data_IF_464426191190
#
_entry.id   IF_464426191190
#
_cell.length_a   1.000
_cell.length_b   1.000
_cell.length_c   1.000
_cell.angle_alpha   90.00
_cell.angle_beta   90.00
_cell.angle_gamma   90.00
#
_symmetry.space_group_name_H-M   'P 1'
#
loop_
_entity.id
_entity.type
_entity.pdbx_description
1 polymer ?
#
# COMPACT_ATOMS: atom_id res chain seq x y z
N UNK A 1 5.73 0.93 -23.86
CA UNK A 1 5.62 -0.56 -23.78
C UNK A 1 4.02 -1.02 -23.74
N UNK A 2 3.74 -1.68 -25.41
CA UNK A 2 2.38 -2.03 -25.51
C UNK A 2 1.97 -2.91 -24.71
N UNK A 3 0.63 -2.77 -24.10
CA UNK A 3 0.13 -3.87 -23.74
C UNK A 3 -0.70 -4.88 -24.51
N UNK A 4 -0.71 -6.06 -24.76
CA UNK A 4 -1.37 -7.20 -25.60
C UNK A 4 -2.56 -6.37 -25.17
N UNK A 5 -3.31 -6.62 -26.46
CA UNK A 5 -4.97 -6.32 -26.37
C UNK A 5 -5.69 -7.23 -25.65
N UNK A 6 -5.14 -8.05 -25.91
CA UNK A 6 -5.64 -9.57 -25.70
C UNK A 6 -5.69 -9.95 -24.30
N UNK A 7 -4.81 -9.50 -23.20
CA UNK A 7 -4.42 -9.14 -21.97
C UNK A 7 -5.32 -8.50 -21.47
N UNK A 8 -5.75 -6.88 -22.26
CA UNK A 8 -6.90 -6.28 -21.86
C UNK A 8 -8.39 -6.16 -21.48
N UNK A 9 -8.38 -7.51 -22.65
CA UNK A 9 -9.77 -7.96 -22.95
C UNK A 9 -9.77 -9.32 -21.79
N UNK A 10 -8.71 -9.86 -21.02
CA UNK A 10 -9.25 -10.55 -19.54
C UNK A 10 -8.74 -10.10 -18.66
N UNK A 11 -8.15 -8.55 -18.57
CA UNK A 11 -8.42 -8.13 -17.27
C UNK A 11 -9.74 -7.22 -16.99
N UNK A 12 -10.78 -7.16 -17.76
CA UNK A 12 -12.09 -6.15 -17.69
C UNK A 12 -12.99 -7.60 -17.42
N UNK A 13 -12.80 -8.96 -18.23
CA UNK A 13 -13.94 -9.96 -17.50
C UNK A 13 -13.22 -10.12 -16.21
N UNK A 14 -12.34 -10.67 -15.60
CA UNK A 14 -12.16 -11.19 -14.48
C UNK A 14 -11.96 -10.13 -12.97
N UNK A 15 -11.91 -9.04 -13.15
CA UNK A 15 -12.85 -7.47 -12.19
C UNK A 15 -13.98 -8.31 -12.15
N UNK A 16 -14.77 -8.15 -13.22
CA UNK A 16 -16.62 -7.91 -13.60
C UNK A 16 -16.90 -9.38 -12.21
N UNK A 17 -16.01 -10.31 -12.18
CA UNK A 17 -16.28 -11.28 -11.16
C UNK A 17 -15.84 -11.70 -10.23
N UNK A 18 -15.70 -10.06 -9.41
CA UNK A 18 -15.04 -10.54 -8.28
C UNK A 18 -15.77 -11.01 -7.22
N UNK A 19 -15.10 -11.76 -6.54
CA UNK A 19 -16.37 -12.78 -5.59
C UNK A 19 -16.25 -12.09 -4.40
N UNK A 20 -17.04 -11.06 -3.96
CA UNK A 20 -17.51 -10.53 -2.70
C UNK A 20 -18.92 -10.54 -2.55
N UNK A 21 -18.78 -9.97 -0.66
CA UNK A 21 -20.46 -10.19 -0.31
C UNK A 21 -21.49 -8.89 -1.03
N UNK A 22 -20.78 -7.78 -1.24
CA UNK A 22 -21.72 -6.81 -1.63
C UNK A 22 -20.60 -5.40 -2.19
N UNK A 23 -21.30 -4.04 -2.89
CA UNK A 23 -20.34 -3.26 -2.89
C UNK A 23 -19.59 -3.77 -4.80
N UNK A 24 -20.29 -4.74 -5.15
CA UNK A 24 -19.25 -5.12 -6.63
C UNK A 24 -18.92 -4.06 -7.19
N UNK A 25 -19.89 -3.15 -8.08
CA UNK A 25 -19.99 -2.06 -8.88
C UNK A 25 -18.46 -0.90 -8.34
N UNK A 26 -18.62 -0.75 -6.91
CA UNK A 26 -17.07 0.14 -6.25
C UNK A 26 -15.77 -0.44 -6.29
N UNK A 27 -16.01 -2.16 -6.74
CA UNK A 27 -15.03 -2.75 -6.42
C UNK A 27 -14.11 -2.92 -7.86
N UNK A 28 -14.98 -2.65 -8.95
CA UNK A 28 -14.34 -2.91 -10.18
C UNK A 28 -13.56 -1.66 -10.58
N UNK A 29 -14.06 -0.80 -10.56
CA UNK A 29 -12.62 0.23 -10.70
C UNK A 29 -11.43 -0.08 -10.01
N UNK A 30 -11.40 -0.37 -8.42
CA UNK A 30 -10.64 -0.31 -7.96
C UNK A 30 -9.80 -1.90 -8.01
N UNK A 31 -10.45 -2.61 -8.86
CA UNK A 31 -9.82 -3.96 -9.32
C UNK A 31 -8.78 -3.80 -10.71
N UNK A 32 -9.34 -2.35 -11.14
CA UNK A 32 -8.42 -2.57 -12.57
C UNK A 32 -7.64 -1.70 -12.20
N UNK A 33 -7.73 -0.83 -11.06
CA UNK A 33 -6.55 0.13 -10.89
C UNK A 33 -5.23 -0.79 -10.05
N UNK A 34 -5.84 -2.19 -9.24
CA UNK A 34 -5.18 -2.63 -8.39
C UNK A 34 -4.51 -3.84 -9.52
N UNK A 35 -4.84 -4.07 -10.46
CA UNK A 35 -4.28 -4.84 -11.57
C UNK A 35 -3.09 -4.29 -12.33
N UNK A 36 -3.55 -2.79 -13.01
CA UNK A 36 -1.90 -1.73 -13.16
C UNK A 36 -1.40 -1.69 -12.04
N UNK A 37 -1.81 -1.88 -10.99
CA UNK A 37 -0.23 -1.93 -9.87
C UNK A 37 0.40 -3.20 -10.04
N UNK A 38 -0.37 -4.12 -9.68
CA UNK A 38 0.28 -5.98 -10.06
C UNK A 38 1.19 -5.98 -11.28
N UNK A 39 0.43 -5.48 -12.23
CA UNK A 39 1.59 -5.01 -13.98
C UNK A 39 2.64 -4.79 -13.94
N UNK A 40 2.98 -3.73 -12.87
CA UNK A 40 4.51 -2.91 -12.82
C UNK A 40 4.95 -3.31 -11.48
N UNK A 41 4.26 -4.11 -11.04
CA UNK A 41 5.08 -5.07 -10.14
C UNK A 41 6.42 -5.47 -9.81
N UNK A 42 6.74 -5.95 -11.13
CA UNK A 42 8.59 -6.09 -11.67
C UNK A 42 9.37 -5.02 -11.18
N UNK A 43 8.42 -3.80 -12.07
CA UNK A 43 9.87 -2.55 -12.10
C UNK A 43 9.53 -1.68 -11.15
N UNK A 44 8.42 -1.84 -10.11
CA UNK A 44 8.78 -1.03 -8.36
C UNK A 44 8.79 -1.92 -7.81
N UNK A 45 9.33 -3.27 -7.72
CA UNK A 45 9.77 -4.18 -6.76
C UNK A 45 11.17 -4.74 -6.67
N UNK A 46 11.61 -4.13 -8.06
CA UNK A 46 13.10 -4.12 -8.13
C UNK A 46 13.65 -4.15 -6.81
N UNK A 47 15.13 -5.01 -7.17
CA UNK A 47 16.02 -4.68 -5.75
C UNK A 47 16.59 -3.28 -5.99
N UNK A 48 16.55 -2.45 -6.13
CA UNK A 48 16.89 -1.02 -5.65
C UNK A 48 15.92 -0.17 -4.89
N UNK A 49 14.10 -0.52 -4.69
CA UNK A 49 13.47 -0.14 -4.15
C UNK A 49 13.58 -0.44 -2.60
N UNK A 50 14.16 0.18 -1.34
CA UNK A 50 14.38 0.16 0.02
C UNK A 50 13.01 0.14 0.75
N UNK A 51 11.84 0.40 0.06
CA UNK A 51 10.93 0.24 0.77
C UNK A 51 9.94 -0.91 0.25
N UNK A 52 9.18 -1.84 1.15
CA UNK A 52 8.15 -2.61 0.79
C UNK A 52 7.19 -2.35 -0.18
N UNK A 53 7.05 -2.52 -1.43
CA UNK A 53 5.75 -2.40 -2.42
C UNK A 53 4.39 -2.98 -2.15
N UNK A 54 4.53 -4.09 -1.09
CA UNK A 54 3.61 -4.88 -0.85
C UNK A 54 2.46 -4.07 0.75
N UNK A 55 3.51 -2.99 1.19
CA UNK A 55 2.92 -3.06 2.57
C UNK A 55 1.98 -2.17 2.05
N UNK A 56 3.08 -1.08 1.19
CA UNK A 56 2.46 0.18 0.17
C UNK A 56 0.53 0.01 -0.15
N UNK A 57 0.89 -0.94 -0.95
CA UNK A 57 -0.39 -1.90 -1.96
C UNK A 57 -1.25 -1.66 -1.29
N UNK A 58 -0.71 -2.76 0.10
CA UNK A 58 -2.22 -2.97 1.17
C UNK A 58 -2.54 -2.04 1.78
N UNK A 59 -2.21 -1.28 2.68
CA UNK A 59 -2.53 0.68 2.60
C UNK A 59 -3.31 1.17 1.78
N UNK A 60 -3.08 1.70 0.89
CA UNK A 60 -3.65 2.04 -0.54
C UNK A 60 -5.11 1.10 -0.48
N UNK A 61 -4.80 0.26 -1.16
CA UNK A 61 -5.94 -0.57 -0.55
C UNK A 61 -7.10 -1.28 0.30
N UNK A 62 -6.43 -1.01 1.40
CA UNK A 62 -7.09 -0.33 2.56
C UNK A 62 -8.07 0.52 2.97
N UNK A 63 -7.51 1.21 2.66
CA UNK A 63 -7.93 2.90 2.55
C UNK A 63 -9.23 2.84 1.36
N UNK A 64 -9.07 2.11 0.10
CA UNK A 64 -10.27 2.31 -0.59
C UNK A 64 -11.24 1.60 -0.09
N UNK A 65 -11.40 0.53 0.40
CA UNK A 65 -12.04 -0.12 0.81
C UNK A 65 -12.91 0.47 2.10
N UNK A 66 -12.26 0.90 3.15
CA UNK A 66 -12.57 1.59 4.24
C UNK A 66 -13.91 2.85 3.36
N UNK A 67 -12.94 3.06 2.35
CA UNK A 67 -13.73 4.60 1.56
C UNK A 67 -15.20 3.96 1.48
N UNK A 68 -15.13 2.47 1.03
CA UNK A 68 -16.60 1.77 0.17
C UNK A 68 -17.38 1.48 1.34
N UNK A 69 -16.96 0.93 2.50
CA UNK A 69 -17.41 -0.05 3.34
C UNK A 69 -17.77 0.68 4.59
N UNK A 70 -17.34 1.87 4.64
CA UNK A 70 -17.42 2.14 6.47
C UNK A 70 -16.16 1.70 7.25
N UNK A 71 -15.39 2.60 8.20
CA UNK A 71 -14.81 1.96 8.93
C UNK A 71 -15.27 0.97 10.16
N UNK A 72 -16.94 0.67 10.41
CA UNK A 72 -17.09 -0.22 11.45
C UNK A 72 -17.49 -1.88 10.64
N UNK A 73 -17.16 -1.71 8.99
CA UNK A 73 -17.76 -3.25 8.39
C UNK A 73 -16.49 -3.82 8.55
N UNK A 74 -15.61 -4.02 9.35
CA UNK A 74 -14.55 -5.05 9.35
C UNK A 74 -14.29 -6.15 8.59
N UNK A 75 -15.76 -6.72 9.04
CA UNK A 75 -15.74 -8.41 8.32
C UNK A 75 -15.68 -7.91 6.61
N UNK A 76 -16.61 -7.04 6.25
CA UNK A 76 -16.78 -7.09 5.10
C UNK A 76 -15.41 -6.15 4.09
N UNK A 77 -14.71 -5.50 5.06
CA UNK A 77 -13.59 -5.40 4.47
C UNK A 77 -12.19 -6.37 4.36
N UNK A 78 -12.60 -7.31 5.00
CA UNK A 78 -11.88 -8.55 5.17
C UNK A 78 -12.08 -9.17 4.31
N UNK A 79 -13.37 -9.69 3.81
CA UNK A 79 -13.95 -10.32 2.54
C UNK A 79 -13.44 -9.76 1.04
N UNK A 80 -13.68 -8.16 1.38
CA UNK A 80 -13.48 -7.87 -0.09
C UNK A 80 -11.58 -7.86 0.12
N UNK A 81 -10.69 -7.46 1.07
CA UNK A 81 -9.36 -7.95 0.96
C UNK A 81 -9.11 -8.90 0.85
N UNK A 82 -9.19 -10.04 1.01
CA UNK A 82 -9.06 -11.31 0.96
C UNK A 82 -9.73 -11.94 -0.86
N UNK A 83 -10.44 -10.82 -1.21
CA UNK A 83 -10.86 -11.01 -3.03
C UNK A 83 -9.69 -10.66 -3.84
N UNK A 84 -9.23 -9.27 -3.21
CA UNK A 84 -7.80 -8.82 -3.98
C UNK A 84 -6.61 -9.93 -3.76
N UNK A 85 -6.71 -10.58 -2.61
CA UNK A 85 -5.01 -11.44 -2.92
C UNK A 85 -5.31 -12.57 -3.14
N UNK A 86 -6.51 -13.18 -3.82
CA UNK A 86 -7.05 -13.88 -4.32
C UNK A 86 -7.14 -13.59 -6.12
N UNK A 87 -7.21 -12.11 -6.82
CA UNK A 87 -6.63 -11.59 -7.68
C UNK A 87 -5.34 -11.76 -7.63
N UNK A 88 -4.35 -11.53 -6.87
CA UNK A 88 -2.91 -11.63 -7.00
C UNK A 88 -2.54 -13.01 -6.76
N UNK A 89 -3.25 -13.66 -6.36
CA UNK A 89 -2.84 -15.36 -6.68
C UNK A 89 -2.99 -16.10 -8.00
N UNK A 90 -3.96 -15.40 -8.51
CA UNK A 90 -4.17 -15.61 -9.71
C UNK A 90 -3.29 -15.27 -10.68
N UNK A 91 -2.77 -13.73 -10.29
CA UNK A 91 -2.03 -13.13 -11.31
C UNK A 91 -0.77 -13.54 -11.38
N UNK A 92 -0.19 -14.41 -10.27
CA UNK A 92 0.92 -14.62 -10.19
C UNK A 92 0.89 -16.26 -11.04
N UNK A 93 -0.24 -16.91 -10.30
CA UNK A 93 0.01 -18.79 -10.92
C UNK A 93 0.52 -18.23 -12.55
N UNK A 94 -0.07 -17.55 -13.30
CA UNK A 94 -0.22 -17.76 -14.51
C UNK A 94 1.48 -17.08 -15.20
N UNK A 95 1.52 -16.23 -13.98
CA UNK A 95 3.40 -15.92 -14.22
C UNK A 95 4.85 -17.20 -13.49
N UNK A 96 5.70 -17.78 -14.10
CA UNK A 96 6.61 -18.59 -13.69
C UNK A 96 6.64 -18.12 -12.81
N UNK A 97 6.86 -18.85 -11.00
CA UNK A 97 7.13 -18.36 -10.50
C UNK A 97 8.65 -17.61 -10.06
N UNK A 98 8.05 -16.48 -9.71
CA UNK A 98 9.46 -15.57 -9.33
C UNK A 98 9.08 -14.60 -8.31
N UNK A 99 10.14 -14.55 -7.34
CA UNK A 99 10.43 -14.47 -6.17
C UNK A 99 9.84 -12.70 -6.08
N UNK A 100 10.44 -12.12 -7.46
CA UNK A 100 9.83 -10.71 -7.07
C UNK A 100 7.84 -10.12 -7.22
N UNK A 101 7.42 -11.23 -7.09
CA UNK A 101 5.68 -11.02 -7.48
C UNK A 101 5.85 -10.75 -6.10
N UNK A 102 6.22 -11.83 -4.73
CA UNK A 102 6.10 -11.82 -3.63
C UNK A 102 5.76 -10.97 -3.11
N UNK A 103 6.56 -9.82 -3.26
CA UNK A 103 6.80 -8.17 -3.10
C UNK A 103 5.69 -7.38 -3.33
N UNK A 104 4.84 -7.93 -3.32
CA UNK A 104 3.92 -7.08 -3.99
C UNK A 104 2.31 -8.21 -4.01
N UNK A 105 2.23 -8.91 -2.69
CA UNK A 105 1.62 -9.74 -2.40
C UNK A 105 0.59 -8.68 -1.10
N UNK A 106 -0.52 -8.39 -1.17
CA UNK A 106 -1.04 -7.53 -0.16
C UNK A 106 -1.22 -8.13 0.91
N UNK A 107 -1.05 -7.28 2.04
CA UNK A 107 -1.04 -8.07 3.70
C UNK A 107 -2.06 -7.87 4.16
N UNK A 108 -2.79 -8.55 4.48
CA UNK A 108 -4.16 -8.33 5.62
C UNK A 108 -4.25 -8.15 6.80
N UNK A 109 -3.10 -8.74 7.04
CA UNK A 109 -2.70 -7.82 8.68
C UNK A 109 -3.43 -6.42 9.05
N UNK A 110 -2.91 -5.73 8.03
CA UNK A 110 -3.34 -4.13 8.39
C UNK A 110 -4.27 -3.81 8.46
N UNK A 111 -5.77 -4.70 8.81
CA UNK A 111 -6.92 -4.78 8.58
C UNK A 111 -7.17 -4.52 10.32
N UNK A 112 -6.29 -5.40 10.96
CA UNK A 112 -6.50 -5.30 13.05
C UNK A 112 -6.00 -3.84 13.18
N UNK A 113 -4.86 -3.27 12.33
CA UNK A 113 -3.96 -2.79 13.12
C UNK A 113 -5.36 -1.46 13.65
N UNK A 114 -5.64 -0.70 14.59
CA UNK A 114 -6.36 0.39 14.82
C UNK A 114 -6.02 1.87 14.72
N UNK A 115 -4.89 1.68 14.54
CA UNK A 115 -3.55 3.26 13.86
C UNK A 115 -3.46 2.85 13.05
N UNK A 116 -4.18 2.12 11.82
CA UNK A 116 -3.65 2.02 10.33
C UNK A 116 -3.17 3.58 9.32
N UNK A 117 -4.39 4.27 9.99
CA UNK A 117 -3.82 5.39 9.35
C UNK A 117 -2.60 6.40 9.48
N UNK A 118 -2.37 6.12 10.92
CA UNK A 118 -0.85 6.77 11.17
C UNK A 118 0.25 6.11 10.68
N UNK A 119 0.19 4.82 10.30
CA UNK A 119 0.90 3.78 10.05
C UNK A 119 0.88 3.91 8.62
N UNK A 120 0.22 3.89 7.77
CA UNK A 120 -0.29 4.68 6.18
C UNK A 120 0.54 6.05 6.25
N UNK A 121 0.27 6.60 7.23
CA UNK A 121 1.29 8.09 6.63
C UNK A 121 2.50 8.32 7.18
N UNK A 122 3.11 7.50 8.01
CA UNK A 122 4.65 7.10 8.53
C UNK A 122 5.29 6.52 7.05
N UNK A 123 4.07 5.44 7.01
CA UNK A 123 4.84 4.77 5.34
C UNK A 123 5.10 5.45 4.08
N UNK A 124 3.49 6.37 4.04
CA UNK A 124 3.93 7.37 2.66
C UNK A 124 4.82 8.13 3.08
N UNK A 125 5.53 8.68 4.60
CA UNK A 125 6.28 9.61 4.51
C UNK A 125 7.62 8.45 4.41
N UNK A 126 7.86 7.45 4.71
CA UNK A 126 8.98 6.99 4.36
C UNK A 126 9.38 6.44 2.73
N UNK A 127 8.41 6.16 2.21
CA UNK A 127 8.32 6.33 0.69
C UNK A 127 8.92 7.53 0.01
N UNK A 128 8.23 8.31 -0.03
CA UNK A 128 8.58 9.81 0.12
C UNK A 128 9.80 10.34 0.26
N UNK A 129 10.23 10.13 1.29
CA UNK A 129 11.41 10.80 1.93
C UNK A 129 12.65 10.87 1.24
N UNK A 130 13.05 10.42 0.37
CA UNK A 130 14.26 10.47 -0.64
C UNK A 130 13.90 11.60 -1.51
N UNK A 131 12.76 11.38 -2.49
CA UNK A 131 12.05 11.97 -3.35
C UNK A 131 11.93 13.68 -2.86
N UNK A 132 11.40 13.37 -1.37
CA UNK A 132 10.97 15.02 -0.95
C UNK A 132 12.42 15.54 -0.78
N UNK A 133 13.48 14.98 -0.18
CA UNK A 133 14.64 15.52 0.35
C UNK A 133 15.73 15.98 -0.76
N UNK A 134 15.71 15.31 -2.00
CA UNK A 134 16.38 16.24 -2.97
C UNK A 134 16.08 17.11 -4.00
N UNK A 135 13.99 16.92 -3.82
CA UNK A 135 13.43 17.81 -4.41
C UNK A 135 13.54 18.96 -3.38
N UNK A 136 13.86 19.31 -1.91
CA UNK A 136 14.14 20.27 -1.19
C UNK A 136 15.59 21.01 -1.50
N UNK A 137 16.10 20.25 -1.57
CA UNK A 137 17.76 20.65 -1.81
C UNK A 137 17.80 21.21 -3.07
N UNK A 138 17.12 21.25 -4.25
CA UNK A 138 17.52 21.90 -5.48
C UNK A 138 16.55 23.04 -5.48
N UNK A 139 15.74 23.55 -4.39
CA UNK A 139 14.27 24.16 -4.87
C UNK A 139 13.33 25.18 -3.69
N UNK A 140 14.32 26.33 -3.55
CA UNK A 140 13.80 26.88 -2.31
C UNK A 140 11.82 27.05 -2.05
N UNK A 141 12.10 26.93 -3.33
CA UNK A 141 10.36 27.68 -3.45
C UNK A 141 8.76 26.46 -2.59
N UNK A 142 9.91 24.96 -2.35
CA UNK A 142 9.48 23.77 -2.03
C UNK A 142 9.81 24.10 -0.05
N UNK A 143 10.36 24.89 -0.14
CA UNK A 143 10.64 24.81 1.18
C UNK A 143 9.61 24.77 2.24
N UNK A 144 8.75 25.34 1.92
CA UNK A 144 7.27 25.88 3.14
C UNK A 144 6.71 24.66 3.10
N UNK A 145 6.53 23.98 1.80
CA UNK A 145 5.57 22.56 1.85
C UNK A 145 6.13 21.33 2.44
N UNK A 146 7.31 21.43 2.47
CA UNK A 146 8.52 20.79 2.88
C UNK A 146 8.59 20.50 4.67
N UNK A 147 8.64 22.00 4.92
CA UNK A 147 8.66 22.27 6.31
C UNK A 147 6.85 21.90 6.94
N UNK A 148 5.91 22.14 6.11
CA UNK A 148 4.59 21.04 6.91
C UNK A 148 4.83 19.93 6.56
N UNK A 149 5.38 19.03 5.98
CA UNK A 149 5.28 17.51 5.69
C UNK A 149 6.57 17.34 6.89
N UNK A 150 7.61 17.80 7.22
CA UNK A 150 8.64 17.56 8.05
C UNK A 150 7.76 17.83 9.39
N UNK A 151 7.09 18.57 9.76
CA UNK A 151 6.09 18.80 11.22
C UNK A 151 5.44 17.62 11.05
N UNK A 152 4.82 17.40 10.16
CA UNK A 152 3.29 16.30 10.16
C UNK A 152 4.32 15.27 11.04
N UNK A 153 5.70 14.87 9.81
CA UNK A 153 6.69 13.57 10.19
C UNK A 153 7.22 13.69 11.84
N UNK A 154 7.50 14.26 12.03
CA UNK A 154 7.62 14.66 13.62
C UNK A 154 6.90 14.37 14.68
N UNK A 155 5.79 14.83 14.42
CA UNK A 155 4.70 14.98 15.21
C UNK A 155 4.05 13.50 15.27
N UNK A 156 4.32 12.56 13.91
CA UNK A 156 3.81 11.40 13.89
C UNK A 156 5.03 10.21 14.42
N UNK A 157 6.57 10.71 14.41
CA UNK A 157 7.12 9.86 14.84
C UNK A 157 7.19 9.60 16.21
N UNK A 158 6.86 10.72 16.68
CA UNK A 158 7.02 10.81 18.48
C UNK A 158 5.63 10.07 19.05
N UNK A 159 4.46 9.98 18.26
CA UNK A 159 3.44 8.99 18.44
C UNK A 159 3.78 8.18 18.34
N UNK A 160 4.61 7.38 17.27
CA UNK A 160 5.01 6.12 17.13
C UNK A 160 6.04 5.75 18.02
N UNK A 161 7.52 6.47 18.22
CA UNK A 161 8.19 6.15 19.45
C UNK A 161 7.50 5.89 20.89
N UNK A 162 6.27 6.93 21.15
CA UNK A 162 5.76 6.40 22.58
C UNK A 162 4.71 5.22 22.42
N UNK A 163 4.26 4.75 21.21
CA UNK A 163 3.36 3.81 21.54
C UNK A 163 4.25 2.34 21.25
N UNK A 164 5.28 2.39 21.11
CA UNK A 164 6.37 1.50 20.71
C UNK A 164 6.75 1.48 21.89
N UNK A 165 6.72 1.77 23.24
CA UNK A 165 7.96 1.95 23.99
C UNK A 165 6.55 1.17 25.46
N UNK A 166 5.27 0.87 24.94
CA UNK A 166 3.94 0.33 25.85
C UNK A 166 4.57 -1.22 25.47
N UNK A 167 4.02 -1.38 26.69
CA UNK A 167 3.68 -3.37 26.30
C UNK A 167 2.88 -3.66 25.68
N UNK A 168 3.09 -4.75 24.88
CA UNK A 168 1.79 -5.56 24.09
C UNK A 168 1.00 -4.46 23.16
N UNK A 169 2.05 -3.33 22.57
CA UNK A 169 1.88 -2.14 21.12
C UNK A 169 2.62 -3.00 20.30
N UNK A 170 2.32 -3.60 19.11
CA UNK A 170 2.68 -4.35 18.25
C UNK A 170 3.48 -3.10 16.94
N UNK A 171 4.55 -2.64 17.81
CA UNK A 171 5.01 -1.78 16.90
C UNK A 171 5.44 -2.08 15.48
N UNK A 172 4.93 -0.78 14.57
CA UNK A 172 5.41 -1.31 12.86
C UNK A 172 7.09 -1.51 13.01
N UNK A 173 7.09 -2.47 12.37
CA UNK A 173 8.93 -2.76 11.75
C UNK A 173 9.93 -1.83 11.07
N UNK A 174 9.14 -0.96 10.34
CA UNK A 174 9.74 -0.03 9.58
C UNK A 174 9.86 0.85 10.24
N UNK A 175 9.37 1.08 11.59
CA UNK A 175 9.90 2.19 12.65
C UNK A 175 11.43 2.47 12.74
N UNK A 176 11.55 0.90 13.33
CA UNK A 176 12.78 1.21 13.54
C UNK A 176 14.16 1.26 12.25
N UNK A 177 13.53 1.52 10.83
CA UNK A 177 14.49 2.23 10.03
C UNK A 177 14.94 3.51 10.14
N UNK A 178 13.68 4.30 10.79
CA UNK A 178 14.26 5.55 11.04
C UNK A 178 15.19 5.66 12.52
N UNK A 179 14.77 4.88 13.06
CA UNK A 179 16.15 4.59 14.56
C UNK A 179 17.83 4.63 13.84
N UNK A 180 17.90 3.87 12.50
CA UNK A 180 19.09 3.59 12.33
C UNK A 180 19.50 4.67 11.23
N UNK A 181 19.00 5.59 10.59
CA UNK A 181 19.54 6.65 9.82
C UNK A 181 19.79 7.79 10.27
N UNK A 182 18.97 7.51 11.96
CA UNK A 182 19.89 9.25 12.77
C UNK A 182 20.62 9.02 13.67
#
# INVERSE_FOLDING_TARGET
MDTDPHDMYDYNKKCNEILVRNNTENLIPICKQYKRFLDKCLVWSGPNYEYDFSLLLSYWLYEKLINIYGDTKAEEISFAFAAFQRIWGNFINSRKYNSYYQKCKPELNIVNHKDWKNRKQLYDYYVDYYSLFETARTHDTFCKQYYTKIKEFSSLYEYFRGQCSTDGYECPEFFHKFEKEN
#
